data_IF_721688217798
#
_entry.id   IF_721688217798
#
_cell.length_a   1.000
_cell.length_b   1.000
_cell.length_c   1.000
_cell.angle_alpha   90.00
_cell.angle_beta   90.00
_cell.angle_gamma   90.00
#
_symmetry.space_group_name_H-M   'P 1'
#
loop_
_entity.id
_entity.type
_entity.pdbx_description
1 polymer ?
#
# COMPACT_ATOMS: atom_id res chain seq x y z
N UNK A 1 0.82 -0.87 -42.40
CA UNK A 1 0.17 -1.47 -41.47
C UNK A 1 1.48 -1.05 -40.46
N UNK A 2 0.60 -0.22 -39.13
CA UNK A 2 1.27 0.47 -38.62
C UNK A 2 2.06 -0.68 -37.34
N UNK A 3 3.39 0.07 -37.12
CA UNK A 3 4.31 -0.81 -35.88
C UNK A 3 4.74 -0.41 -35.27
N UNK A 4 4.82 -1.08 -33.69
CA UNK A 4 5.69 -0.46 -33.19
C UNK A 4 6.66 -1.61 -32.24
N UNK A 5 7.45 -0.67 -32.74
CA UNK A 5 9.12 -1.65 -32.02
C UNK A 5 8.80 -1.30 -30.50
N UNK A 6 9.36 -2.03 -29.76
CA UNK A 6 9.89 -2.02 -27.83
C UNK A 6 10.59 -2.57 -27.71
N UNK A 7 11.46 -1.70 -26.93
CA UNK A 7 12.45 -2.30 -25.76
C UNK A 7 12.58 -2.55 -24.83
N UNK A 8 13.53 -3.65 -24.81
CA UNK A 8 13.58 -4.08 -22.75
C UNK A 8 14.79 -4.22 -22.84
N UNK A 9 15.38 -2.74 -22.21
CA UNK A 9 16.87 -2.87 -22.16
C UNK A 9 17.40 -3.91 -21.24
N UNK A 10 18.83 -4.66 -21.24
CA UNK A 10 19.30 -5.32 -20.45
C UNK A 10 18.76 -6.51 -20.35
N UNK A 11 17.47 -6.76 -20.71
CA UNK A 11 16.60 -7.75 -20.62
C UNK A 11 16.63 -8.32 -19.57
N UNK A 12 16.01 -7.21 -18.48
CA UNK A 12 15.68 -7.10 -17.44
C UNK A 12 14.35 -8.05 -17.01
N UNK A 13 13.38 -7.57 -17.65
CA UNK A 13 11.69 -7.67 -17.78
C UNK A 13 12.07 -9.22 -17.72
N UNK A 14 11.27 -9.82 -16.76
CA UNK A 14 10.65 -11.18 -16.59
C UNK A 14 9.61 -11.97 -16.50
N UNK A 15 8.48 -10.86 -16.30
CA UNK A 15 7.18 -10.62 -16.12
C UNK A 15 6.44 -10.27 -17.91
N UNK A 16 5.33 -10.05 -17.65
CA UNK A 16 4.72 -9.78 -18.48
C UNK A 16 3.78 -8.10 -17.79
N UNK A 17 4.41 -7.25 -18.59
CA UNK A 17 4.26 -5.35 -18.39
C UNK A 17 3.44 -5.14 -19.09
N UNK A 18 2.82 -3.76 -18.63
CA UNK A 18 1.99 -3.13 -19.93
C UNK A 18 2.93 -2.01 -20.48
N UNK A 19 2.66 -2.00 -22.10
CA UNK A 19 3.72 -1.08 -22.44
C UNK A 19 2.96 -0.21 -23.29
N UNK A 20 3.17 1.19 -22.47
CA UNK A 20 2.52 2.65 -23.53
C UNK A 20 3.03 3.15 -24.58
N UNK A 21 2.40 3.18 -25.54
CA UNK A 21 3.28 4.35 -26.87
C UNK A 21 2.35 4.70 -28.04
N UNK A 22 2.57 5.38 -28.69
CA UNK A 22 1.84 6.48 -29.47
C UNK A 22 1.77 6.00 -31.12
N UNK A 23 0.71 6.08 -31.41
CA UNK A 23 0.80 5.45 -32.86
C UNK A 23 0.36 6.48 -33.91
N UNK A 24 0.50 6.36 -34.94
CA UNK A 24 -0.17 7.26 -36.48
C UNK A 24 -2.00 7.46 -36.18
N UNK A 25 -2.12 8.47 -36.40
CA UNK A 25 -3.23 9.32 -36.45
C UNK A 25 -4.62 8.81 -37.06
N UNK A 26 -3.56 7.91 -38.34
CA UNK A 26 -4.68 6.39 -39.06
C UNK A 26 -5.28 5.77 -38.19
N UNK A 27 -4.98 5.42 -36.67
CA UNK A 27 -5.29 4.35 -36.51
C UNK A 27 -6.42 4.98 -35.28
N UNK A 28 -7.53 4.60 -35.69
CA UNK A 28 -8.59 5.01 -34.86
C UNK A 28 -9.45 3.72 -34.17
N UNK A 29 -10.57 4.24 -33.47
CA UNK A 29 -10.56 2.63 -32.12
C UNK A 29 -10.37 2.85 -31.41
N UNK A 30 -10.97 1.93 -30.42
CA UNK A 30 -10.64 1.87 -28.93
C UNK A 30 -9.65 0.47 -28.46
N UNK A 31 -9.92 -0.44 -29.77
CA UNK A 31 -9.29 -2.12 -28.93
C UNK A 31 -8.71 -2.21 -30.82
N UNK A 32 -7.59 -2.67 -30.76
CA UNK A 32 -7.20 -3.43 -32.24
C UNK A 32 -6.76 -4.83 -31.39
N UNK A 33 -6.39 -5.53 -32.67
CA UNK A 33 -5.68 -6.82 -32.63
C UNK A 33 -4.51 -6.23 -33.03
N UNK A 34 -3.55 -7.32 -32.40
CA UNK A 34 -2.04 -6.38 -32.79
C UNK A 34 -1.12 -8.09 -32.14
N UNK A 35 -0.12 -8.62 -33.58
CA UNK A 35 0.60 -9.62 -33.23
C UNK A 35 1.94 -9.22 -33.11
N UNK A 36 2.88 -9.82 -32.58
CA UNK A 36 4.35 -10.06 -32.03
C UNK A 36 5.05 -10.92 -33.20
N UNK A 37 6.09 -10.88 -33.07
CA UNK A 37 7.30 -11.18 -34.25
C UNK A 37 6.75 -12.94 -34.38
N UNK A 38 6.68 -13.38 -33.04
CA UNK A 38 6.21 -14.50 -32.90
C UNK A 38 5.01 -15.47 -33.76
N UNK A 39 4.33 -14.48 -33.96
CA UNK A 39 2.73 -14.25 -34.88
C UNK A 39 1.64 -14.47 -33.10
N UNK A 40 1.93 -14.66 -32.44
CA UNK A 40 0.91 -14.07 -31.37
C UNK A 40 0.37 -13.30 -31.03
N UNK A 41 -0.90 -13.10 -30.99
CA UNK A 41 -2.04 -12.12 -30.78
C UNK A 41 -2.38 -11.42 -29.58
N UNK A 42 -2.63 -10.40 -29.32
CA UNK A 42 -2.91 -9.77 -28.18
C UNK A 42 -3.40 -8.47 -28.31
N UNK A 43 -4.03 -7.71 -27.52
CA UNK A 43 -5.12 -6.14 -27.54
C UNK A 43 -4.47 -5.14 -27.20
N UNK A 44 -3.98 -4.13 -28.05
CA UNK A 44 -3.88 -2.87 -27.58
C UNK A 44 -5.00 -1.88 -27.22
N UNK A 45 -5.23 -0.83 -26.23
CA UNK A 45 -6.43 -0.37 -25.65
C UNK A 45 -5.44 1.06 -25.85
N UNK A 46 -6.67 1.67 -26.36
CA UNK A 46 -6.89 3.13 -26.17
C UNK A 46 -6.52 3.85 -25.00
N UNK A 47 -5.96 4.41 -24.46
CA UNK A 47 -5.46 5.47 -23.22
C UNK A 47 -6.28 6.96 -23.96
N UNK A 48 -7.67 7.00 -22.96
CA UNK A 48 -7.98 8.45 -23.45
C UNK A 48 -7.77 9.66 -22.65
N UNK A 49 -7.41 9.31 -21.24
CA UNK A 49 -6.73 10.39 -20.70
C UNK A 49 -5.36 10.85 -20.76
N UNK A 50 -4.12 9.65 -21.33
CA UNK A 50 -3.19 10.60 -21.87
C UNK A 50 -3.02 11.29 -23.22
N UNK A 51 -4.13 11.05 -24.60
CA UNK A 51 -4.48 11.51 -25.67
C UNK A 51 -4.69 10.66 -26.34
N UNK A 52 -5.60 11.04 -27.96
CA UNK A 52 -6.32 10.19 -28.22
C UNK A 52 -5.26 9.20 -29.58
N UNK A 53 -3.94 9.64 -29.17
CA UNK A 53 -3.19 8.42 -30.01
C UNK A 53 -2.33 7.37 -29.12
N UNK A 54 -2.19 7.39 -27.74
CA UNK A 54 -1.95 7.01 -26.91
C UNK A 54 -2.45 5.55 -26.55
N UNK A 55 -2.03 4.40 -26.51
CA UNK A 55 -2.30 3.23 -26.73
C UNK A 55 -1.20 2.05 -25.37
N UNK A 56 -2.17 1.13 -24.67
CA UNK A 56 -1.08 0.26 -23.84
C UNK A 56 -1.61 -1.13 -24.32
N UNK A 57 -0.46 -2.27 -24.60
CA UNK A 57 -0.51 -3.45 -24.74
C UNK A 57 0.11 -4.18 -23.79
N UNK A 58 -0.28 -5.52 -23.30
CA UNK A 58 0.49 -6.30 -22.20
C UNK A 58 1.47 -7.00 -23.09
N UNK A 59 2.65 -6.59 -22.88
CA UNK A 59 3.84 -7.31 -23.48
C UNK A 59 4.62 -8.60 -23.12
N UNK A 60 5.47 -9.59 -23.38
CA UNK A 60 5.82 -10.63 -22.95
C UNK A 60 7.30 -10.83 -23.50
N UNK A 61 8.23 -10.02 -23.13
CA UNK A 61 9.62 -9.69 -23.86
C UNK A 61 10.55 -11.79 -23.74
N UNK A 62 10.30 -11.65 -25.25
CA UNK A 62 11.43 -13.40 -25.37
C UNK A 62 12.81 -12.63 -25.78
N UNK A 63 12.91 -11.58 -25.82
CA UNK A 63 14.52 -10.73 -25.67
C UNK A 63 14.61 -9.55 -25.31
N UNK A 64 15.59 -8.91 -26.00
CA UNK A 64 15.68 -7.36 -26.04
C UNK A 64 14.62 -6.58 -26.66
N UNK A 65 14.41 -6.78 -27.93
CA UNK A 65 13.23 -5.92 -28.65
C UNK A 65 11.84 -6.81 -29.12
N UNK A 66 10.52 -6.40 -28.80
CA UNK A 66 9.57 -6.90 -29.60
C UNK A 66 9.13 -5.87 -30.58
N UNK A 67 8.34 -6.31 -31.59
CA UNK A 67 7.51 -5.64 -32.63
C UNK A 67 6.22 -6.57 -32.62
N UNK A 68 5.43 -4.95 -32.81
CA UNK A 68 3.78 -5.19 -32.47
C UNK A 68 2.98 -4.51 -33.67
N UNK A 69 2.95 -5.14 -34.40
CA UNK A 69 1.94 -5.11 -35.59
C UNK A 69 0.60 -4.84 -35.74
N UNK A 70 -0.23 -3.66 -35.81
CA UNK A 70 -1.59 -3.68 -35.77
C UNK A 70 -1.96 -4.22 -37.15
N UNK A 71 -3.00 -5.14 -36.67
CA UNK A 71 -3.75 -6.13 -37.42
C UNK A 71 -5.03 -5.72 -37.92
N UNK A 72 -6.56 -5.78 -36.76
CA UNK A 72 -7.38 -4.84 -37.38
C UNK A 72 -8.33 -4.49 -36.08
N UNK A 73 -9.51 -3.68 -36.16
CA UNK A 73 -10.04 -2.89 -34.91
C UNK A 73 -10.86 -4.08 -34.26
N UNK A 74 -10.99 -4.50 -33.51
CA UNK A 74 -12.06 -5.18 -32.50
C UNK A 74 -12.80 -4.61 -31.91
N UNK A 75 -13.92 -5.10 -31.74
CA UNK A 75 -15.48 -4.61 -30.61
C UNK A 75 -14.97 -5.25 -29.29
N UNK A 76 -15.78 -4.26 -28.36
CA UNK A 76 -15.15 -3.91 -26.75
C UNK A 76 -15.45 -5.76 -26.49
N UNK A 77 -16.87 -5.75 -26.40
CA UNK A 77 -17.48 -7.29 -26.18
C UNK A 77 -16.44 -8.73 -26.25
N UNK A 78 -15.45 -8.44 -27.60
CA UNK A 78 -15.05 -9.36 -28.05
C UNK A 78 -13.82 -9.40 -27.18
N UNK A 79 -13.41 -8.48 -26.32
CA UNK A 79 -12.04 -8.48 -26.04
C UNK A 79 -11.97 -9.35 -24.45
N UNK A 80 -11.30 -10.19 -24.65
CA UNK A 80 -10.54 -10.55 -23.40
C UNK A 80 -9.93 -10.02 -22.46
N UNK A 81 -10.58 -9.31 -21.22
CA UNK A 81 -9.80 -8.32 -20.34
C UNK A 81 -10.06 -8.86 -18.70
N UNK A 82 -10.20 -7.57 -18.08
CA UNK A 82 -10.29 -7.03 -16.59
C UNK A 82 -11.89 -7.18 -16.72
N UNK A 83 -12.60 -7.64 -15.74
CA UNK A 83 -13.67 -8.07 -15.75
C UNK A 83 -14.23 -7.33 -14.47
N UNK A 84 -15.14 -6.05 -14.54
CA UNK A 84 -16.10 -6.16 -13.03
C UNK A 84 -16.97 -7.11 -13.03
N UNK A 85 -17.04 -7.64 -11.33
CA UNK A 85 -17.62 -8.50 -10.79
C UNK A 85 -18.99 -8.09 -9.99
N UNK A 86 -20.28 -8.80 -10.26
CA UNK A 86 -21.57 -7.52 -9.79
C UNK A 86 -21.79 -8.07 -8.22
N UNK A 87 -20.90 -9.52 -7.61
CA UNK A 87 -21.56 -9.51 -6.30
C UNK A 87 -20.37 -8.52 -5.23
N UNK A 88 -20.45 -8.25 -4.14
CA UNK A 88 -19.72 -7.58 -3.19
C UNK A 88 -19.78 -8.43 -1.99
N UNK A 89 -18.68 -8.19 -0.99
CA UNK A 89 -18.66 -8.05 0.18
C UNK A 89 -18.82 -7.18 0.80
N UNK A 90 -18.47 -5.80 0.59
CA UNK A 90 -18.78 -4.50 1.53
C UNK A 90 -19.37 -3.69 0.88
N UNK A 91 -20.16 -2.97 1.92
CA UNK A 91 -21.33 -2.22 1.52
C UNK A 91 -20.63 -0.73 0.51
N UNK A 92 -19.53 -0.67 1.29
CA UNK A 92 -19.07 0.78 0.42
C UNK A 92 -18.34 0.69 -0.61
N UNK A 93 -18.34 -0.70 -0.94
CA UNK A 93 -17.14 -1.28 -2.73
C UNK A 93 -17.93 -0.23 -3.41
N UNK A 94 -16.29 0.25 -4.38
CA UNK A 94 -16.61 1.28 -5.72
C UNK A 94 -16.75 -0.05 -6.92
N UNK A 95 -15.94 -0.67 -6.92
CA UNK A 95 -15.50 -2.19 -7.73
C UNK A 95 -14.77 -3.06 -7.27
N UNK A 96 -15.92 -4.00 -7.61
CA UNK A 96 -15.17 -5.73 -7.88
C UNK A 96 -14.44 -5.98 -9.28
N UNK A 97 -13.06 -6.42 -9.26
CA UNK A 97 -12.45 -6.56 -10.41
C UNK A 97 -11.71 -7.88 -9.97
N UNK A 98 -12.16 -8.45 -11.38
CA UNK A 98 -11.30 -9.63 -11.54
C UNK A 98 -10.28 -9.17 -12.64
N UNK A 99 -8.49 -9.43 -12.74
CA UNK A 99 -7.87 -9.13 -13.71
C UNK A 99 -7.54 -9.94 -14.62
N UNK A 100 -8.05 -10.87 -14.20
CA UNK A 100 -7.29 -12.10 -14.54
C UNK A 100 -5.90 -12.56 -13.78
N UNK A 101 -5.04 -12.67 -13.24
CA UNK A 101 -4.57 -12.54 -12.26
C UNK A 101 -5.00 -12.66 -10.48
N UNK A 102 -5.35 -11.26 -10.49
CA UNK A 102 -6.27 -10.86 -9.30
C UNK A 102 -7.72 -10.28 -9.11
N UNK A 103 -8.24 -11.17 -7.91
CA UNK A 103 -9.53 -10.60 -7.82
C UNK A 103 -10.04 -10.04 -6.44
N UNK A 104 -10.21 -8.43 -6.57
CA UNK A 104 -9.94 -7.62 -5.44
C UNK A 104 -11.48 -6.66 -5.48
N UNK A 105 -11.81 -5.47 -4.55
CA UNK A 105 -12.58 -5.05 -4.06
C UNK A 105 -11.96 -3.68 -3.13
N UNK A 106 -12.13 -2.75 -4.50
CA UNK A 106 -11.96 -1.60 -3.78
C UNK A 106 -12.80 -0.24 -3.25
N UNK A 107 -13.00 0.04 -2.25
CA UNK A 107 -13.60 0.25 -1.06
C UNK A 107 -13.22 2.29 -1.18
N UNK A 108 -14.67 2.78 -0.87
CA UNK A 108 -14.51 4.04 -0.63
C UNK A 108 -14.30 4.73 1.02
N UNK A 109 -14.09 3.41 1.64
CA UNK A 109 -14.38 3.51 3.22
C UNK A 109 -15.89 4.13 4.31
N UNK A 110 -15.91 4.24 4.91
CA UNK A 110 -17.65 4.93 5.79
C UNK A 110 -16.90 5.34 6.64
N UNK A 111 -15.73 6.26 7.16
CA UNK A 111 -15.43 7.23 8.16
C UNK A 111 -15.89 7.09 9.60
N UNK A 112 -16.38 5.74 10.10
CA UNK A 112 -16.81 5.71 11.06
C UNK A 112 -15.30 5.68 12.57
N UNK A 113 -14.09 5.65 12.08
CA UNK A 113 -12.76 5.35 12.94
C UNK A 113 -12.56 4.20 13.60
N UNK A 114 -12.62 3.22 12.31
CA UNK A 114 -12.56 1.76 13.09
C UNK A 114 -11.75 0.96 11.76
N UNK A 115 -11.23 -0.44 12.01
CA UNK A 115 -10.85 -0.92 10.88
C UNK A 115 -11.57 -1.20 9.61
N UNK A 116 -13.03 -1.47 9.66
CA UNK A 116 -14.11 -1.96 9.22
C UNK A 116 -14.41 -0.46 8.14
N UNK A 117 -13.53 0.51 8.33
CA UNK A 117 -13.82 1.61 8.23
C UNK A 117 -13.07 2.47 6.79
N UNK A 118 -11.93 2.09 6.65
CA UNK A 118 -11.01 1.74 6.11
C UNK A 118 -10.72 1.65 4.28
N UNK A 119 -10.81 2.96 3.45
CA UNK A 119 -10.75 3.23 2.06
C UNK A 119 -9.51 2.20 1.22
N UNK A 120 -9.52 2.04 0.41
CA UNK A 120 -8.86 0.99 -0.74
C UNK A 120 -9.53 -0.45 -1.05
N UNK A 121 -8.25 -0.93 -1.01
CA UNK A 121 -7.95 -2.43 -1.84
C UNK A 121 -8.71 -3.52 0.13
N UNK A 122 -10.09 -3.52 0.69
CA UNK A 122 -10.61 -4.03 0.88
C UNK A 122 -10.39 -5.59 1.36
N UNK A 123 -10.46 -6.30 0.10
CA UNK A 123 -10.49 -7.29 -0.48
C UNK A 123 -9.25 -7.81 -1.37
N UNK A 124 -8.40 -9.27 -1.28
CA UNK A 124 -7.57 -9.38 -2.49
C UNK A 124 -6.93 -10.65 -2.44
N UNK A 125 -6.95 -10.96 -3.85
CA UNK A 125 -6.59 -12.93 -3.78
C UNK A 125 -5.74 -12.61 -4.81
N UNK A 126 -5.16 -13.51 -5.00
CA UNK A 126 -4.44 -14.20 -6.61
C UNK A 126 -5.33 -15.55 -7.16
N UNK A 127 -6.23 -15.76 -8.04
CA UNK A 127 -7.02 -16.08 -8.66
C UNK A 127 -6.30 -17.82 -8.64
N UNK A 128 -4.99 -18.13 -9.03
CA UNK A 128 -5.25 -19.60 -8.62
C UNK A 128 -4.49 -19.53 -6.88
N UNK A 129 -4.40 -19.12 -6.47
CA UNK A 129 -4.14 -19.15 -4.86
C UNK A 129 -5.69 -19.31 -4.32
N UNK A 130 -6.69 -18.60 -4.77
CA UNK A 130 -7.78 -18.88 -3.94
C UNK A 130 -7.85 -18.56 -2.46
N UNK A 131 -7.30 -18.00 -2.20
CA UNK A 131 -6.74 -16.99 -0.72
C UNK A 131 -6.77 -15.56 -0.68
N UNK A 132 -8.09 -15.71 0.36
CA UNK A 132 -8.14 -13.21 0.46
C UNK A 132 -7.41 -13.56 1.35
N UNK A 133 -6.05 -12.34 1.37
CA UNK A 133 -4.81 -11.77 2.22
C UNK A 133 -5.90 -10.50 3.13
N UNK A 134 -7.10 -10.31 2.72
CA UNK A 134 -7.80 -9.67 3.79
C UNK A 134 -9.24 -9.75 3.85
N UNK A 135 -9.72 -11.29 4.76
CA UNK A 135 -10.78 -11.75 4.58
C UNK A 135 -12.05 -11.25 4.86
N UNK A 136 -11.54 -10.35 6.59
CA UNK A 136 -12.23 -9.62 7.34
C UNK A 136 -13.05 -8.33 6.42
N UNK A 137 -12.07 -7.40 5.55
CA UNK A 137 -12.26 -6.40 5.49
C UNK A 137 -12.05 -5.51 6.28
N UNK A 138 -11.34 -5.48 7.41
CA UNK A 138 -11.16 -4.61 8.48
C UNK A 138 -9.67 -3.99 8.14
N UNK A 139 -8.72 -4.45 7.27
CA UNK A 139 -7.41 -4.17 7.29
C UNK A 139 -7.65 -3.63 5.92
N UNK A 140 -7.01 -2.66 4.88
CA UNK A 140 -6.85 -2.58 3.46
C UNK A 140 -5.71 -1.75 3.15
N UNK A 141 -5.11 -2.45 1.80
CA UNK A 141 -3.84 -2.14 1.12
C UNK A 141 -3.92 -0.42 0.49
N UNK A 142 -2.84 0.36 0.60
CA UNK A 142 -2.92 1.90 0.04
C UNK A 142 -3.38 2.63 0.54
N UNK A 143 -3.65 2.36 2.04
CA UNK A 143 -4.05 3.46 2.84
C UNK A 143 -2.66 4.14 3.36
N UNK A 144 -2.52 6.03 3.28
CA UNK A 144 -1.62 6.33 3.94
C UNK A 144 -2.19 7.66 4.97
N UNK A 145 -1.05 7.24 5.91
CA UNK A 145 -1.01 7.79 7.04
C UNK A 145 -0.19 9.04 7.55
N UNK A 146 1.27 9.01 7.55
CA UNK A 146 1.77 10.19 7.50
C UNK A 146 2.17 11.20 6.84
N UNK A 147 2.31 12.32 7.40
CA UNK A 147 2.51 13.12 8.83
C UNK A 147 0.98 13.45 9.23
N UNK A 148 -0.23 12.70 8.83
CA UNK A 148 -1.51 12.96 9.63
C UNK A 148 -1.51 12.37 10.63
N UNK A 149 -1.31 11.01 10.04
CA UNK A 149 -1.11 9.92 11.68
C UNK A 149 -0.02 10.21 11.98
N UNK A 150 0.20 10.91 13.08
CA UNK A 150 1.22 11.11 13.98
C UNK A 150 1.43 11.37 15.41
N UNK A 151 1.81 11.16 16.40
CA UNK A 151 1.50 10.94 17.68
C UNK A 151 1.61 12.54 17.78
N UNK A 152 2.41 13.53 17.23
CA UNK A 152 2.63 14.91 17.05
C UNK A 152 1.26 16.07 16.10
N UNK A 153 0.44 14.86 15.04
CA UNK A 153 -0.57 15.28 14.75
C UNK A 153 -1.73 14.59 15.69
N UNK A 154 -2.13 14.40 16.72
CA UNK A 154 -2.95 13.51 17.42
C UNK A 154 -4.00 12.26 16.34
N UNK A 155 -2.89 11.10 16.32
CA UNK A 155 -3.55 10.04 15.89
C UNK A 155 -4.49 10.08 14.64
N UNK A 156 -4.30 11.06 13.56
CA UNK A 156 -5.50 10.88 12.51
C UNK A 156 -4.85 10.44 11.64
N UNK A 157 -5.97 9.12 11.60
CA UNK A 157 -6.09 8.23 10.49
C UNK A 157 -6.86 8.47 9.09
N UNK A 158 -6.08 8.91 8.38
CA UNK A 158 -6.88 9.17 7.09
C UNK A 158 -7.77 8.03 6.44
N UNK A 159 -7.03 7.21 6.41
CA UNK A 159 -7.96 5.41 5.99
C UNK A 159 -9.04 5.62 6.73
N UNK A 160 -9.40 5.54 7.65
CA UNK A 160 -10.49 4.90 9.13
C UNK A 160 -11.45 6.44 8.93
N UNK A 161 -10.88 7.66 8.39
CA UNK A 161 -11.79 8.82 9.09
C UNK A 161 -12.56 9.44 8.13
N UNK A 162 -12.40 8.91 6.87
CA UNK A 162 -12.51 9.03 5.72
C UNK A 162 -12.99 8.97 4.61
N UNK A 163 -14.42 9.50 4.32
CA UNK A 163 -14.96 8.37 2.53
C UNK A 163 -14.26 9.25 1.61
N UNK A 164 -13.77 8.92 0.96
CA UNK A 164 -13.03 9.06 -0.73
C UNK A 164 -13.94 9.11 -1.97
N UNK A 165 -13.76 10.15 -3.01
CA UNK A 165 -13.96 9.89 -4.03
C UNK A 165 -13.43 9.26 -5.29
N UNK A 166 -14.05 8.14 -6.06
CA UNK A 166 -13.24 7.19 -6.70
C UNK A 166 -14.09 7.25 -8.02
N UNK A 167 -12.67 8.29 -8.86
CA UNK A 167 -13.18 8.29 -10.59
C UNK A 167 -12.00 7.18 -11.24
N UNK A 168 -13.17 6.81 -11.89
CA UNK A 168 -12.09 5.79 -13.35
C UNK A 168 -11.37 7.00 -14.13
N UNK A 169 -10.27 7.15 -14.41
CA UNK A 169 -9.56 7.62 -15.30
C UNK A 169 -9.28 7.26 -16.51
N UNK A 170 -9.42 5.88 -16.00
CA UNK A 170 -8.97 4.53 -17.55
C UNK A 170 -9.61 3.66 -17.29
N UNK A 171 -10.57 3.08 -18.04
CA UNK A 171 -11.59 2.13 -18.07
C UNK A 171 -11.91 1.03 -19.55
N UNK A 172 -10.71 0.84 -19.21
CA UNK A 172 -10.86 -0.53 -20.74
C UNK A 172 -10.45 -1.98 -20.10
N UNK A 173 -10.70 -3.17 -20.77
CA UNK A 173 -10.48 -4.33 -20.74
C UNK A 173 -8.60 -4.51 -20.50
N UNK A 174 -8.37 -4.12 -20.94
CA UNK A 174 -6.57 -3.85 -21.15
C UNK A 174 -5.82 -3.57 -19.51
N UNK A 175 -6.30 -2.14 -19.36
CA UNK A 175 -5.90 -1.01 -18.21
C UNK A 175 -7.07 -0.87 -17.64
N UNK A 176 -6.86 -0.59 -16.26
CA UNK A 176 -8.11 0.33 -15.76
C UNK A 176 -7.35 1.02 -14.60
N UNK A 177 -7.54 2.25 -14.70
CA UNK A 177 -7.24 3.30 -13.59
C UNK A 177 -8.00 3.80 -12.90
N UNK A 178 -7.73 3.85 -11.42
CA UNK A 178 -8.90 4.75 -10.14
C UNK A 178 -7.85 5.69 -9.99
N UNK A 179 -8.55 7.27 -9.65
CA UNK A 179 -7.86 8.38 -8.50
C UNK A 179 -9.02 7.69 -7.80
N UNK A 180 -8.75 7.78 -6.09
CA UNK A 180 -8.61 7.94 -4.98
C UNK A 180 -8.86 9.54 -4.52
N UNK A 181 -9.90 10.79 -3.73
CA UNK A 181 -9.23 11.68 -3.86
C UNK A 181 -10.20 12.03 -2.44
N UNK A 182 -9.61 12.87 -1.73
CA UNK A 182 -10.38 13.43 -0.10
C UNK A 182 -9.38 14.58 0.17
N UNK A 183 -10.19 15.02 1.03
CA UNK A 183 -9.50 15.82 2.31
C UNK A 183 -9.15 15.35 3.80
N UNK A 184 -7.98 15.36 4.01
CA UNK A 184 -7.84 14.87 4.84
C UNK A 184 -8.01 15.72 6.58
N UNK A 185 -8.13 14.94 7.46
CA UNK A 185 -9.39 14.77 8.69
C UNK A 185 -7.94 16.40 9.09
N UNK A 186 -8.35 17.63 10.15
CA UNK A 186 -7.75 18.43 10.81
C UNK A 186 -7.36 17.95 12.12
N UNK A 187 -6.15 17.78 12.14
CA UNK A 187 -5.42 17.34 13.57
C UNK A 187 -5.07 18.30 14.35
N UNK A 188 -3.87 18.30 15.41
CA UNK A 188 -3.63 18.69 16.31
C UNK A 188 -2.47 20.84 15.76
N UNK A 189 -1.93 19.77 14.34
CA UNK A 189 -0.89 20.69 13.75
C UNK A 189 -1.43 21.68 12.67
N UNK A 190 -1.98 23.40 13.10
CA UNK A 190 -2.30 23.94 12.02
C UNK A 190 -2.01 23.78 10.22
N UNK A 191 -0.47 23.20 10.53
CA UNK A 191 0.70 23.77 9.13
C UNK A 191 -0.43 22.23 8.04
N UNK A 192 -0.55 21.09 8.56
CA UNK A 192 -1.24 20.23 8.14
C UNK A 192 -2.54 20.41 7.76
N UNK A 193 -3.30 21.41 8.37
CA UNK A 193 -4.97 21.74 7.94
C UNK A 193 -5.17 22.03 6.34
N UNK A 194 -6.71 21.02 6.17
CA UNK A 194 -7.29 21.41 4.74
C UNK A 194 -6.47 21.04 3.69
N UNK A 195 -5.69 20.51 3.63
CA UNK A 195 -4.74 19.37 2.98
C UNK A 195 -5.42 18.26 2.28
N UNK A 196 -5.18 17.98 1.26
CA UNK A 196 -5.96 17.00 0.14
C UNK A 196 -4.67 15.97 -0.65
N UNK A 197 -5.56 15.04 -0.67
CA UNK A 197 -4.90 14.00 -1.03
C UNK A 197 -5.69 13.68 -2.27
N UNK A 198 -5.03 13.09 -3.78
CA UNK A 198 -5.27 11.97 -4.60
C UNK A 198 -4.39 10.93 -4.57
N UNK A 199 -4.83 9.39 -5.11
CA UNK A 199 -4.33 8.31 -4.43
C UNK A 199 -4.64 7.68 -6.29
N UNK A 200 -3.81 7.62 -6.82
CA UNK A 200 -3.53 6.92 -8.41
C UNK A 200 -3.74 5.28 -8.34
N UNK A 201 -4.31 4.23 -9.05
CA UNK A 201 -4.42 2.95 -8.65
C UNK A 201 -4.03 2.05 -10.24
N UNK A 202 -3.35 2.18 -10.57
CA UNK A 202 -3.73 0.97 -11.97
C UNK A 202 -3.31 -0.55 -12.06
N UNK A 203 -4.66 -1.19 -12.68
CA UNK A 203 -4.11 -2.72 -12.99
C UNK A 203 -4.17 -2.91 -14.21
N UNK A 204 -3.72 -4.23 -14.80
CA UNK A 204 -3.60 -4.82 -15.86
C UNK A 204 -4.25 -5.80 -15.74
N UNK A 205 -5.17 -6.24 -17.16
CA UNK A 205 -5.01 -7.69 -17.48
C UNK A 205 -3.75 -8.91 -17.58
N UNK A 206 -3.98 -9.73 -16.89
CA UNK A 206 -3.12 -11.00 -16.50
C UNK A 206 -1.83 -10.71 -16.23
N UNK A 207 -1.64 -9.30 -15.64
CA UNK A 207 -0.27 -9.49 -15.22
C UNK A 207 -0.26 -9.03 -13.90
N UNK A 208 1.17 -10.02 -12.75
CA UNK A 208 1.10 -10.11 -11.93
C UNK A 208 1.54 -8.77 -10.99
N UNK A 209 1.18 -7.64 -11.00
CA UNK A 209 1.32 -6.30 -10.42
C UNK A 209 0.74 -5.31 -10.83
N UNK A 210 0.46 -4.46 -9.79
CA UNK A 210 -0.77 -3.51 -9.82
C UNK A 210 0.12 -2.12 -9.55
N UNK A 211 -0.05 -0.78 -10.00
CA UNK A 211 1.01 -0.07 -9.52
C UNK A 211 0.00 1.08 -8.74
N UNK A 212 0.16 2.29 -8.26
CA UNK A 212 0.47 2.99 -7.21
C UNK A 212 0.99 4.69 -7.12
N UNK A 213 0.29 5.49 -6.99
CA UNK A 213 1.18 6.71 -6.74
C UNK A 213 -0.12 7.90 -6.03
N UNK A 214 0.89 8.34 -5.16
CA UNK A 214 0.12 9.34 -4.27
C UNK A 214 0.52 10.64 -4.31
N UNK A 215 -0.70 11.49 -4.34
CA UNK A 215 -0.45 12.87 -4.66
C UNK A 215 -1.16 13.54 -3.31
N UNK A 216 -0.15 14.36 -2.67
CA UNK A 216 -0.53 14.74 -1.49
C UNK A 216 0.14 16.52 -1.39
N UNK A 217 -1.41 17.24 -1.31
CA UNK A 217 -0.65 18.97 -0.75
C UNK A 217 0.73 19.55 -0.17
N UNK A 218 1.20 19.88 -0.90
CA UNK A 218 2.65 20.27 -0.05
C UNK A 218 2.73 19.99 1.49
N UNK A 219 3.30 20.00 2.11
CA UNK A 219 3.44 20.23 3.60
C UNK A 219 4.70 20.18 4.21
N UNK A 220 4.89 20.79 5.61
CA UNK A 220 6.26 20.68 5.78
C UNK A 220 5.73 20.90 7.60
N UNK A 221 6.37 19.67 8.45
CA UNK A 221 6.45 19.79 9.71
C UNK A 221 7.35 19.28 10.09
N UNK A 222 7.17 18.73 11.47
CA UNK A 222 8.33 18.09 12.33
C UNK A 222 7.43 16.98 13.06
N UNK A 223 8.51 15.51 12.90
CA UNK A 223 7.90 14.62 13.82
C UNK A 223 9.53 14.03 14.26
N UNK A 224 9.33 13.66 15.26
CA UNK A 224 10.56 13.45 16.88
C UNK A 224 11.68 14.72 16.06
N UNK A 225 11.75 16.06 16.54
CA UNK A 225 12.59 17.12 15.77
C UNK A 225 12.94 16.44 14.49
N UNK A 226 12.66 15.85 13.68
CA UNK A 226 12.97 15.76 12.35
C UNK A 226 12.04 16.61 11.58
N UNK A 227 13.08 17.63 10.57
CA UNK A 227 11.53 17.83 9.62
C UNK A 227 11.30 16.63 8.89
N UNK A 228 10.34 17.15 8.45
CA UNK A 228 9.66 16.31 7.09
C UNK A 228 9.06 16.83 6.55
N UNK A 229 9.23 16.93 4.69
CA UNK A 229 8.62 17.38 3.94
C UNK A 229 8.04 16.45 2.90
N UNK A 230 7.13 16.85 3.07
CA UNK A 230 6.57 15.70 1.53
C UNK A 230 7.00 14.19 1.62
N UNK A 231 6.76 13.75 2.78
CA UNK A 231 6.91 12.23 3.10
C UNK A 231 5.77 12.02 3.78
N UNK A 232 5.34 10.41 3.29
CA UNK A 232 4.13 9.88 4.09
C UNK A 232 4.56 8.81 4.58
N UNK A 233 3.39 7.94 4.86
CA UNK A 233 3.92 6.46 5.40
C UNK A 233 2.60 6.23 4.55
N UNK A 234 2.95 4.95 3.56
CA UNK A 234 1.82 3.82 3.23
C UNK A 234 1.74 2.48 4.51
N UNK A 235 0.27 2.20 4.34
CA UNK A 235 1.06 0.79 4.94
C UNK A 235 -0.52 -0.02 4.09
N UNK A 236 0.82 -1.45 3.76
CA UNK A 236 -0.51 -2.28 3.29
C UNK A 236 -0.31 -3.03 4.37
N UNK A 237 -1.64 -3.58 5.08
CA UNK A 237 -2.25 -4.53 5.90
C UNK A 237 -2.71 -5.86 5.76
N UNK A 238 -2.24 -7.00 6.32
CA UNK A 238 -2.78 -8.40 6.14
C UNK A 238 -3.32 -9.15 7.25
N UNK A 239 -4.32 -9.78 7.01
CA UNK A 239 -5.06 -10.95 8.18
C UNK A 239 -5.09 -12.19 7.64
N UNK A 240 -4.78 -13.07 8.52
CA UNK A 240 -4.57 -14.53 8.36
C UNK A 240 -5.07 -15.33 9.84
N UNK A 241 -5.87 -14.75 9.80
CA UNK A 241 -6.87 -15.29 11.16
C UNK A 241 -5.46 -15.67 12.98
N UNK A 242 -6.32 -15.90 13.67
CA UNK A 242 -5.64 -16.18 15.02
C UNK A 242 -4.44 -17.36 14.81
N UNK A 243 -3.42 -17.17 15.16
CA UNK A 243 -2.28 -18.21 15.27
C UNK A 243 -1.73 -18.51 13.88
N UNK A 244 -2.05 -17.51 12.72
CA UNK A 244 -1.71 -17.56 11.58
C UNK A 244 -0.85 -16.19 11.08
N UNK A 245 0.19 -16.66 9.73
CA UNK A 245 0.57 -15.74 8.65
C UNK A 245 0.24 -15.42 7.44
N UNK A 246 -0.18 -13.90 7.19
CA UNK A 246 0.44 -14.73 5.49
C UNK A 246 1.39 -14.50 4.87
N UNK A 247 2.57 -13.79 5.48
CA UNK A 247 3.88 -13.81 5.52
C UNK A 247 5.03 -14.22 6.66
N UNK A 248 5.48 -15.43 6.78
CA UNK A 248 6.64 -15.39 7.87
C UNK A 248 8.00 -14.75 7.41
N UNK A 249 8.31 -14.22 6.74
CA UNK A 249 9.83 -14.17 6.77
C UNK A 249 9.31 -12.27 5.97
N UNK A 250 10.45 -11.47 5.99
CA UNK A 250 10.55 -9.84 5.26
C UNK A 250 12.04 -9.77 5.12
N UNK A 251 12.21 -9.16 3.20
CA UNK A 251 13.60 -9.05 2.94
C UNK A 251 13.37 -7.77 2.04
N UNK A 252 15.04 -7.48 1.99
CA UNK A 252 15.26 -6.14 1.57
C UNK A 252 16.33 -6.42 0.26
N UNK A 253 16.47 -6.07 -0.69
CA UNK A 253 17.32 -6.62 -1.96
C UNK A 253 18.79 -6.79 -1.21
N UNK A 254 19.28 -5.89 -0.75
CA UNK A 254 20.95 -6.18 -0.15
C UNK A 254 21.22 -6.52 0.83
N UNK A 255 19.97 -7.02 1.27
CA UNK A 255 19.65 -7.73 2.99
C UNK A 255 19.55 -6.73 3.81
N UNK A 256 18.77 -7.08 4.83
CA UNK A 256 18.16 -6.24 5.85
C UNK A 256 18.73 -5.83 7.12
N UNK A 257 19.21 -4.50 7.30
CA UNK A 257 19.34 -3.91 8.04
C UNK A 257 17.88 -3.65 8.73
N UNK A 258 17.80 -3.88 10.24
CA UNK A 258 16.99 -3.54 11.02
C UNK A 258 17.13 -3.00 12.68
N UNK A 259 16.26 -2.65 13.67
CA UNK A 259 16.51 -2.77 14.84
C UNK A 259 14.71 -3.28 15.42
N UNK A 260 15.30 -4.40 16.49
CA UNK A 260 13.70 -5.43 16.88
C UNK A 260 12.89 -4.38 18.01
N UNK A 261 11.62 -4.64 18.22
CA UNK A 261 10.97 -4.43 18.85
C UNK A 261 10.40 -2.94 18.74
N UNK A 262 9.14 -2.29 19.46
CA UNK A 262 8.35 -1.29 19.12
C UNK A 262 8.31 -0.21 20.46
N UNK A 263 9.36 0.69 20.65
CA UNK A 263 9.47 1.43 21.90
C UNK A 263 7.93 2.05 21.67
N UNK A 264 7.70 2.24 20.62
CA UNK A 264 6.30 3.60 20.79
C UNK A 264 5.18 3.12 21.55
N UNK A 265 4.83 1.79 20.81
CA UNK A 265 3.91 0.96 21.15
C UNK A 265 3.62 0.48 22.74
N UNK A 266 4.89 0.28 23.00
CA UNK A 266 5.13 -0.01 24.85
C UNK A 266 4.64 1.28 25.57
N UNK A 267 5.35 1.97 24.87
CA UNK A 267 5.31 3.25 25.55
C UNK A 267 3.28 4.16 26.04
N UNK A 268 2.62 3.77 24.38
CA UNK A 268 1.55 4.17 24.34
C UNK A 268 0.57 3.39 24.87
N UNK A 269 0.64 2.04 25.12
CA UNK A 269 0.14 0.78 25.86
C UNK A 269 -0.26 1.37 27.49
N UNK A 270 1.42 1.45 27.75
CA UNK A 270 1.41 2.02 29.37
C UNK A 270 0.70 3.30 29.52
N UNK A 271 0.55 4.44 28.45
CA UNK A 271 -0.48 5.49 29.17
C UNK A 271 -1.86 4.92 28.71
N UNK A 272 -2.01 4.18 28.03
CA UNK A 272 -3.52 3.85 28.33
C UNK A 272 -4.11 3.14 29.12
N UNK A 273 -3.81 2.58 29.97
CA UNK A 273 -3.55 1.75 30.93
C UNK A 273 -3.83 3.07 32.17
N UNK A 274 -2.54 3.49 32.33
CA UNK A 274 -2.88 5.03 33.34
C UNK A 274 -4.10 5.81 32.85
N UNK A 275 -4.74 6.01 31.85
CA UNK A 275 -5.57 6.64 31.87
C UNK A 275 -7.33 6.04 32.03
N UNK A 276 -7.05 4.75 31.71
CA UNK A 276 -8.20 4.21 31.58
C UNK A 276 -8.59 3.60 33.29
N UNK A 277 -7.63 3.84 33.97
CA UNK A 277 -7.11 3.14 35.29
C UNK A 277 -7.33 4.63 36.30
N UNK A 278 -7.29 5.91 35.78
CA UNK A 278 -7.61 6.96 36.31
C UNK A 278 -9.02 7.34 36.59
N UNK A 279 -9.32 7.73 38.21
CA UNK A 279 -10.81 7.73 38.07
C UNK A 279 -11.35 9.13 37.99
N UNK A 280 -11.23 10.07 37.24
CA UNK A 280 -11.27 10.78 36.66
C UNK A 280 -12.63 10.80 35.21
N UNK A 281 -13.51 11.33 35.77
CA UNK A 281 -14.76 11.37 34.41
C UNK A 281 -14.24 12.30 33.08
N UNK A 282 -14.21 11.59 32.09
CA UNK A 282 -14.24 12.34 30.55
C UNK A 282 -15.57 12.53 30.29
N UNK A 283 -15.32 12.83 28.57
CA UNK A 283 -16.18 12.54 27.75
C UNK A 283 -16.81 11.19 27.38
N UNK A 284 -18.41 11.28 26.91
CA UNK A 284 -19.14 9.80 26.53
C UNK A 284 -18.26 9.04 26.42
N UNK A 285 -17.49 9.24 25.34
CA UNK A 285 -16.59 8.71 24.09
C UNK A 285 -15.30 8.06 24.81
N UNK A 286 -14.83 8.99 25.82
CA UNK A 286 -13.72 8.46 26.61
C UNK A 286 -14.19 7.09 27.09
N UNK A 287 -15.25 7.35 28.05
CA UNK A 287 -16.16 6.03 28.90
C UNK A 287 -16.29 5.10 27.92
N UNK A 288 -16.68 4.66 26.72
CA UNK A 288 -17.36 4.06 26.12
C UNK A 288 -15.47 3.37 25.90
N UNK A 289 -14.09 4.17 25.61
CA UNK A 289 -12.87 3.61 25.17
C UNK A 289 -12.41 2.69 26.93
N UNK A 290 -12.96 3.79 27.78
CA UNK A 290 -12.49 2.86 28.79
C UNK A 290 -13.43 1.62 29.40
N UNK A 291 -13.82 1.56 28.96
CA UNK A 291 -15.19 0.25 28.98
C UNK A 291 -14.44 -0.97 27.84
N UNK A 292 -14.88 -0.53 26.67
CA UNK A 292 -13.86 -1.14 26.04
C UNK A 292 -12.34 -2.01 26.09
N UNK A 293 -11.67 -1.42 26.83
CA UNK A 293 -10.49 -1.57 27.12
C UNK A 293 -10.30 -2.41 28.49
N UNK A 294 -11.28 -1.93 29.75
CA UNK A 294 -10.79 -2.84 30.69
C UNK A 294 -11.58 -4.10 30.83
N UNK A 295 -12.44 -3.97 30.14
CA UNK A 295 -13.72 -5.31 29.58
C UNK A 295 -12.91 -6.20 29.26
N UNK A 296 -11.94 -6.39 28.32
CA UNK A 296 -11.05 -7.23 27.53
C UNK A 296 -9.92 -6.83 27.02
N UNK A 297 -9.30 -6.58 27.98
CA UNK A 297 -7.61 -6.03 28.00
C UNK A 297 -6.95 -7.08 27.28
N UNK A 298 -7.48 -8.70 27.15
CA UNK A 298 -6.39 -9.64 26.89
C UNK A 298 -7.01 -9.49 25.29
N UNK A 299 -7.59 -9.13 24.74
CA UNK A 299 -8.06 -9.15 23.50
C UNK A 299 -8.45 -7.48 23.03
N UNK A 300 -7.70 -6.47 23.31
CA UNK A 300 -8.02 -5.26 23.29
C UNK A 300 -7.12 -4.51 21.97
N UNK A 301 -8.08 -4.68 21.04
CA UNK A 301 -7.19 -4.12 19.56
C UNK A 301 -6.21 -2.94 19.79
N UNK A 302 -5.01 -3.12 19.17
CA UNK A 302 -4.06 -1.83 19.39
C UNK A 302 -4.77 -0.71 18.86
N UNK A 303 -5.67 -1.22 17.69
CA UNK A 303 -6.27 -0.26 17.45
C UNK A 303 -7.19 0.96 18.24
N UNK A 304 -7.79 0.29 19.29
CA UNK A 304 -8.48 1.01 20.81
C UNK A 304 -7.22 2.26 21.43
N UNK A 305 -6.26 1.53 21.29
CA UNK A 305 -4.91 2.55 22.31
C UNK A 305 -4.47 3.71 21.30
N UNK A 306 -4.49 3.59 20.06
CA UNK A 306 -4.63 4.55 19.60
C UNK A 306 -5.08 5.85 18.91
N UNK A 307 -6.56 5.13 19.53
CA UNK A 307 -8.42 6.12 18.67
C UNK A 307 -8.50 6.62 19.55
N UNK A 308 -8.04 6.38 21.30
CA UNK A 308 -8.10 6.95 22.21
C UNK A 308 -7.05 8.91 22.34
N UNK A 309 -6.36 8.37 21.49
CA UNK A 309 -5.78 9.70 21.11
C UNK A 309 -5.49 10.44 19.97
N UNK A 310 -7.08 10.28 19.28
CA UNK A 310 -7.59 10.33 17.76
C UNK A 310 -8.21 11.97 18.54
N UNK A 311 -7.83 13.21 17.58
CA UNK A 311 -8.39 14.13 17.94
C UNK A 311 -9.49 14.22 17.27
N UNK A 312 -9.74 13.70 16.03
CA UNK A 312 -11.33 12.98 15.45
C UNK A 312 -11.79 11.98 16.20
N UNK A 313 -12.06 11.55 17.60
CA UNK A 313 -12.59 10.59 17.98
C UNK A 313 -12.72 11.45 19.66
N UNK A 314 -12.37 12.81 19.55
CA UNK A 314 -12.95 13.41 20.99
C UNK A 314 -13.07 13.05 21.98
N UNK A 315 -12.28 11.71 22.22
CA UNK A 315 -12.01 11.33 23.68
C UNK A 315 -11.42 11.94 24.79
N UNK A 316 -10.50 12.62 24.50
CA UNK A 316 -9.63 13.50 25.41
C UNK A 316 -9.79 14.89 24.71
N UNK A 317 -9.44 15.87 25.45
CA UNK A 317 -9.31 17.27 25.16
C UNK A 317 -7.96 17.25 23.97
N UNK A 318 -7.42 18.42 23.52
CA UNK A 318 -6.45 18.70 22.59
C UNK A 318 -5.12 18.25 23.53
N UNK A 319 -5.04 19.44 24.67
CA UNK A 319 -4.48 19.55 25.83
C UNK A 319 -4.15 18.05 26.68
N UNK A 320 -4.75 17.57 26.24
CA UNK A 320 -4.50 15.82 27.11
C UNK A 320 -4.01 15.23 25.93
N UNK A 321 -4.09 15.26 24.74
CA UNK A 321 -3.46 14.57 23.60
C UNK A 321 -2.21 15.08 23.65
N UNK A 322 -2.36 16.53 23.66
CA UNK A 322 -1.01 16.70 23.42
C UNK A 322 0.09 16.25 24.60
N UNK A 323 -0.42 16.33 26.09
CA UNK A 323 0.46 16.26 27.14
C UNK A 323 0.86 14.77 27.20
N UNK A 324 -0.09 13.90 27.24
CA UNK A 324 -0.01 12.47 27.14
C UNK A 324 0.76 11.70 25.94
N UNK A 325 0.54 12.36 24.68
CA UNK A 325 1.74 11.63 23.42
C UNK A 325 3.02 12.86 23.86
N UNK A 326 3.05 13.91 24.28
CA UNK A 326 4.45 14.36 24.80
C UNK A 326 4.84 13.20 25.76
N UNK A 327 4.81 12.81 26.56
CA UNK A 327 4.72 11.92 27.64
C UNK A 327 5.91 10.12 26.79
N UNK A 328 4.57 9.97 26.39
CA UNK A 328 5.04 8.80 25.47
C UNK A 328 5.93 8.69 24.48
N UNK A 329 5.94 10.05 23.76
CA UNK A 329 7.31 10.23 23.05
C UNK A 329 8.39 10.58 23.83
N UNK A 330 8.63 11.13 24.53
CA UNK A 330 9.65 11.71 24.89
C UNK A 330 10.43 10.45 25.98
N UNK A 331 9.69 9.18 26.45
CA UNK A 331 10.03 7.92 27.11
C UNK A 331 10.67 6.72 25.66
N UNK A 332 9.68 6.85 24.36
CA UNK A 332 9.72 6.49 23.63
C UNK A 332 11.11 6.64 22.24
N UNK A 333 11.76 7.39 22.58
CA UNK A 333 12.38 8.39 21.70
C UNK A 333 13.48 8.05 22.48
N UNK A 334 14.15 7.86 23.99
CA UNK A 334 15.06 7.52 24.56
C UNK A 334 15.01 6.33 24.31
N UNK A 335 14.33 5.17 24.75
CA UNK A 335 14.00 3.84 24.58
C UNK A 335 14.39 3.72 23.22
N UNK A 336 14.40 4.12 22.13
CA UNK A 336 14.44 3.96 20.79
C UNK A 336 16.25 3.78 20.39
N UNK A 337 16.58 4.80 21.46
CA UNK A 337 18.41 5.27 20.73
C UNK A 337 19.21 4.62 22.02
N UNK A 338 18.57 3.78 22.97
CA UNK A 338 19.48 3.25 24.02
C UNK A 338 20.30 2.16 23.15
N UNK A 339 21.76 2.14 23.85
CA UNK A 339 22.86 1.35 22.87
C UNK A 339 22.28 -0.17 23.28
N UNK A 340 21.73 -0.52 23.60
CA UNK A 340 21.33 -1.91 23.96
C UNK A 340 20.69 -2.64 22.77
N UNK A 341 20.02 -1.30 21.94
CA UNK A 341 19.22 -2.09 20.37
C UNK A 341 19.85 -1.82 19.25
N UNK A 342 21.27 -2.26 19.28
CA UNK A 342 21.80 -2.84 18.18
C UNK A 342 21.14 -2.58 16.62
N UNK A 343 21.32 -1.47 15.68
CA UNK A 343 21.14 -2.18 14.46
C UNK A 343 22.02 -3.72 14.07
N UNK A 344 20.73 -4.92 13.67
CA UNK A 344 21.33 -6.14 12.76
C UNK A 344 21.04 -5.99 11.78
N UNK A 345 22.26 -6.99 10.86
CA UNK A 345 22.21 -7.28 9.92
C UNK A 345 21.76 -8.65 9.89
N UNK A 346 21.01 -9.28 8.23
CA UNK A 346 20.72 -10.06 7.62
C UNK A 346 20.78 -10.16 6.61
N UNK A 347 21.93 -11.60 5.87
CA UNK A 347 21.63 -11.47 4.45
C UNK A 347 20.48 -12.19 3.84
N UNK A 348 19.52 -13.33 5.04
CA UNK A 348 18.37 -14.00 4.66
C UNK A 348 17.45 -13.22 4.66
N UNK A 349 16.17 -13.64 4.44
CA UNK A 349 14.78 -12.84 5.29
C UNK A 349 14.52 -13.08 6.30
N UNK A 350 14.53 -12.01 7.12
CA UNK A 350 14.53 -11.98 8.75
C UNK A 350 12.93 -12.77 9.05
N UNK A 351 12.78 -13.36 9.99
CA UNK A 351 11.55 -13.94 10.80
C UNK A 351 10.96 -12.51 11.60
N UNK A 352 10.21 -11.92 11.48
CA UNK A 352 9.71 -10.76 12.01
C UNK A 352 9.01 -11.46 13.29
N UNK A 353 8.18 -12.35 13.64
CA UNK A 353 7.47 -13.30 14.37
C UNK A 353 7.80 -13.32 15.43
N UNK A 354 9.37 -13.94 15.09
CA UNK A 354 10.62 -14.60 16.35
C UNK A 354 10.98 -13.20 17.14
N UNK A 355 11.28 -12.24 16.77
CA UNK A 355 12.07 -11.00 17.01
C UNK A 355 11.21 -10.31 18.38
N UNK A 356 11.85 -9.43 18.93
CA UNK A 356 10.89 -8.63 19.96
C UNK A 356 9.41 -7.79 19.51
N UNK A 357 8.98 -8.07 20.49
CA UNK A 357 7.10 -7.14 19.87
C UNK A 357 6.58 -7.36 18.31
N UNK A 358 7.48 -9.07 17.86
CA UNK A 358 7.23 -9.33 16.71
C UNK A 358 7.34 -7.83 15.69
N UNK A 359 8.29 -6.80 15.92
CA UNK A 359 7.82 -5.71 14.96
C UNK A 359 9.57 -5.70 14.91
N UNK A 360 9.88 -5.64 13.19
CA UNK A 360 10.88 -4.86 12.93
C UNK A 360 11.18 -3.44 12.45
N UNK A 361 12.23 -2.57 12.56
CA UNK A 361 12.21 -1.69 11.68
C UNK A 361 13.30 -1.13 10.65
N UNK A 362 13.20 -1.51 9.50
CA UNK A 362 14.07 -2.00 8.69
C UNK A 362 14.58 -0.65 8.23
N UNK A 363 16.02 -0.54 7.59
CA UNK A 363 16.59 0.56 6.91
C UNK A 363 15.97 0.64 5.48
N UNK A 364 16.29 1.62 5.07
CA UNK A 364 16.33 2.18 3.31
C UNK A 364 16.11 1.32 2.76
N UNK A 365 15.46 1.20 1.57
CA UNK A 365 15.26 0.15 0.35
C UNK A 365 14.20 1.13 -0.54
N UNK A 366 14.06 0.52 -1.48
CA UNK A 366 13.58 0.81 -3.03
C UNK A 366 12.84 -1.31 -3.31
N UNK A 367 13.19 -1.76 -3.00
CA UNK A 367 12.77 -3.09 -2.99
C UNK A 367 12.90 -3.95 -1.93
N UNK A 368 11.71 -4.73 -1.47
CA UNK A 368 11.59 -5.32 -0.58
C UNK A 368 10.29 -6.70 -0.66
N UNK A 369 10.52 -7.46 -0.10
CA UNK A 369 9.47 -8.40 -0.25
C UNK A 369 8.92 -9.60 1.01
N UNK A 370 7.69 -9.54 1.55
CA UNK A 370 7.41 -10.56 1.88
C UNK A 370 7.04 -11.85 1.79
N UNK A 371 7.71 -12.61 2.27
CA UNK A 371 7.33 -14.28 1.92
C UNK A 371 6.62 -14.99 2.86
N UNK A 372 5.75 -15.67 2.47
CA UNK A 372 5.37 -16.93 2.96
C UNK A 372 6.44 -18.48 2.35
N UNK A 373 7.26 -19.05 3.65
CA UNK A 373 7.73 -19.81 3.02
C UNK A 373 7.36 -21.37 2.94
N UNK A 374 6.18 -21.47 3.45
CA UNK A 374 5.39 -22.53 3.59
C UNK A 374 4.52 -22.85 1.69
N UNK A 375 4.14 -22.08 1.45
CA UNK A 375 3.33 -21.69 0.10
C UNK A 375 4.19 -21.27 -1.03
N UNK A 376 5.05 -20.67 -0.56
CA UNK A 376 6.03 -19.44 -1.56
C UNK A 376 5.96 -18.76 -2.17
N UNK A 377 4.48 -17.96 -1.77
CA UNK A 377 3.94 -17.28 -1.91
C UNK A 377 4.55 -15.86 -1.53
N UNK A 378 4.93 -14.66 -2.79
CA UNK A 378 5.88 -13.38 -1.48
C UNK A 378 4.94 -12.27 -2.69
N UNK A 379 4.66 -11.54 -1.41
CA UNK A 379 4.29 -10.15 -1.88
C UNK A 379 5.45 -8.96 -2.13
N UNK A 380 5.50 -8.59 -3.15
CA UNK A 380 7.03 -8.28 -3.76
C UNK A 380 6.82 -6.86 -3.86
N UNK A 381 7.38 -5.15 -3.33
CA UNK A 381 7.36 -4.11 -3.76
C UNK A 381 8.64 -3.81 -4.40
N UNK A 382 8.40 -2.46 -5.09
CA UNK A 382 9.47 -2.21 -5.83
C UNK A 382 8.80 -0.11 -5.65
N UNK A 383 9.47 0.26 -5.09
CA UNK A 383 9.22 2.37 -4.80
C UNK A 383 10.27 2.97 -5.54
N UNK A 384 9.91 3.73 -6.58
CA UNK A 384 10.63 4.55 -7.25
C UNK A 384 11.96 5.80 -6.51
N UNK A 385 11.10 5.88 -5.51
CA UNK A 385 12.24 6.44 -4.68
C UNK A 385 12.17 5.74 -3.18
N UNK A 386 13.36 5.80 -2.25
CA UNK A 386 13.81 4.88 -1.28
C UNK A 386 12.41 5.34 -0.55
N UNK A 387 12.36 4.29 0.70
CA UNK A 387 11.66 4.69 1.86
C UNK A 387 12.63 4.49 2.79
N UNK A 388 13.22 5.30 3.65
CA UNK A 388 14.06 5.51 4.37
C UNK A 388 14.31 4.59 5.68
N UNK A 389 13.06 3.95 5.56
CA UNK A 389 12.58 3.27 7.02
C UNK A 389 11.38 2.66 6.76
N UNK A 390 11.16 1.29 7.00
CA UNK A 390 9.74 0.49 6.68
C UNK A 390 9.45 -0.32 8.55
N UNK A 391 8.49 0.27 9.05
CA UNK A 391 8.10 -0.89 10.33
C UNK A 391 7.14 -1.65 9.67
N UNK A 392 7.50 -3.08 9.78
CA UNK A 392 7.12 -4.56 9.52
C UNK A 392 6.69 -5.07 10.77
N UNK A 393 5.64 -5.63 10.50
CA UNK A 393 4.68 -5.84 11.70
C UNK A 393 4.21 -7.68 11.03
N UNK A 394 4.52 -8.56 12.11
CA UNK A 394 4.03 -10.07 12.16
C UNK A 394 3.80 -10.85 12.93
N UNK A 395 2.49 -10.26 13.47
CA UNK A 395 1.96 -10.98 14.99
C UNK A 395 0.59 -12.20 14.79
N UNK A 396 1.47 -13.68 14.92
CA UNK A 396 0.72 -14.43 14.65
C UNK A 396 -0.95 -14.59 16.14
N UNK A 397 -0.53 -13.88 17.07
CA UNK A 397 -1.40 -14.07 18.14
C UNK A 397 -3.01 -13.42 17.40
N UNK A 398 -2.58 -12.55 16.90
CA UNK A 398 -4.34 -11.28 16.15
C UNK A 398 -4.12 -11.89 14.58
N UNK A 399 -2.85 -12.39 13.91
CA UNK A 399 -3.00 -12.85 12.32
C UNK A 399 -2.95 -11.64 11.83
N UNK A 400 -2.49 -10.33 12.33
CA UNK A 400 -2.17 -8.76 11.88
C UNK A 400 -0.86 -8.75 11.45
N UNK A 401 -0.69 -7.98 10.23
CA UNK A 401 0.11 -8.18 9.63
C UNK A 401 0.63 -6.85 8.88
N UNK A 402 1.50 -5.97 8.48
CA UNK A 402 1.84 -4.66 8.06
C UNK A 402 2.96 -4.47 7.33
N UNK A 403 2.92 -4.23 6.11
CA UNK A 403 4.22 -3.57 5.30
C UNK A 403 3.70 -1.84 5.57
N UNK A 404 4.43 -1.12 6.27
CA UNK A 404 4.20 0.00 6.91
C UNK A 404 6.04 0.94 5.96
N UNK A 405 5.54 2.27 5.54
CA UNK A 405 7.14 3.13 5.25
C UNK A 405 7.50 4.22 6.40
N UNK A 406 7.30 3.88 7.49
CA UNK A 406 7.69 4.55 8.64
C UNK A 406 8.37 4.05 9.66
N UNK A 407 9.44 5.23 9.75
CA UNK A 407 10.35 4.48 10.57
C UNK A 407 9.97 4.53 12.11
N UNK A 408 10.69 4.69 13.28
CA UNK A 408 10.29 4.63 14.88
C UNK A 408 9.63 5.66 15.05
N UNK A 409 8.65 5.32 15.91
CA UNK A 409 7.71 6.71 16.10
C UNK A 409 7.04 7.46 15.20
N UNK A 410 6.69 6.52 13.84
CA UNK A 410 5.62 6.77 13.31
C UNK A 410 6.04 7.71 12.67
N UNK A 411 7.46 8.09 11.87
CA UNK A 411 7.89 9.26 11.24
C UNK A 411 7.86 8.95 10.08
N UNK A 412 7.02 9.50 8.89
CA UNK A 412 6.60 9.12 7.49
C UNK A 412 8.37 9.23 6.69
N UNK A 413 8.10 8.00 5.95
CA UNK A 413 9.57 8.28 5.28
C UNK A 413 9.86 7.74 3.91
N UNK A 414 8.42 7.41 3.21
CA UNK A 414 8.15 7.06 1.84
C UNK A 414 8.14 8.99 0.99
N UNK A 415 8.98 9.56 0.19
CA UNK A 415 8.32 10.64 -0.72
C UNK A 415 7.13 10.45 -1.11
N UNK A 416 6.34 11.72 -1.47
CA UNK A 416 5.24 11.92 -1.65
C UNK A 416 5.48 11.51 -3.47
N UNK A 417 4.52 11.21 -4.22
CA UNK A 417 4.84 11.15 -5.90
C UNK A 417 5.18 9.80 -6.33
N UNK A 418 5.85 8.95 -5.16
CA UNK A 418 6.54 8.20 -5.31
C UNK A 418 5.69 6.80 -6.14
N UNK A 419 6.21 6.34 -7.35
CA UNK A 419 5.35 5.27 -7.74
C UNK A 419 6.06 4.21 -7.00
N UNK A 420 4.84 3.46 -6.72
CA UNK A 420 4.94 1.52 -6.24
C UNK A 420 3.86 0.59 -7.07
N UNK A 421 5.34 -0.19 -7.38
CA UNK A 421 4.62 -1.60 -7.68
C UNK A 421 4.31 -2.24 -6.91
N UNK A 422 3.84 -3.02 -7.19
CA UNK A 422 3.26 -4.58 -5.72
C UNK A 422 2.72 -5.64 -6.61
N UNK A 423 3.66 -6.38 -6.58
CA UNK A 423 3.64 -7.59 -7.28
C UNK A 423 3.25 -8.76 -6.00
N UNK A 424 2.36 -9.67 -6.86
CA UNK A 424 1.83 -10.97 -5.59
C UNK A 424 1.86 -12.29 -6.61
N UNK A 425 2.52 -13.20 -5.91
CA UNK A 425 2.49 -14.70 -6.77
C UNK A 425 3.66 -15.38 -5.60
N UNK A 426 3.79 -17.17 -6.40
CA UNK A 426 4.80 -17.69 -5.77
C UNK A 426 6.07 -17.41 -6.05
N UNK A 427 6.79 -16.01 -5.75
CA UNK A 427 8.09 -15.24 -5.97
C UNK A 427 9.48 -15.84 -4.95
N UNK A 428 8.68 -16.53 -3.77
CA UNK A 428 9.85 -17.12 -2.69
C UNK A 428 11.21 -17.26 -3.28
N UNK A 429 11.62 -17.96 -4.62
CA UNK A 429 12.94 -17.88 -5.00
C UNK A 429 13.16 -17.12 -5.95
N UNK A 430 12.61 -16.04 -6.32
CA UNK A 430 12.95 -15.23 -7.68
C UNK A 430 12.26 -13.81 -7.10
N UNK A 431 11.93 -13.25 -6.44
CA UNK A 431 11.33 -12.23 -6.12
C UNK A 431 12.19 -10.83 -6.46
N UNK A 432 13.35 -10.98 -6.29
CA UNK A 432 14.52 -10.06 -6.60
C UNK A 432 14.85 -10.33 -8.15
N UNK A 433 14.17 -10.57 -9.22
CA UNK A 433 13.96 -10.84 -10.47
C UNK A 433 12.38 -10.39 -10.95
N UNK A 434 11.80 -10.20 -10.10
CA UNK A 434 10.55 -9.70 -10.33
C UNK A 434 10.40 -8.05 -9.64
N UNK A 435 11.32 -7.60 -8.84
CA UNK A 435 11.13 -6.43 -8.70
C UNK A 435 12.33 -5.14 -8.94
N UNK A 436 13.72 -6.39 -10.34
CA UNK A 436 14.33 -5.95 -10.65
C UNK A 436 13.05 -5.66 -12.50
N UNK A 437 12.43 -6.54 -12.57
CA UNK A 437 11.95 -6.62 -13.36
C UNK A 437 10.32 -4.78 -13.18
N UNK A 438 9.97 -4.53 -12.31
CA UNK A 438 9.46 -4.10 -11.61
C UNK A 438 10.03 -2.52 -12.00
N UNK A 439 11.12 -2.45 -11.36
CA UNK A 439 12.75 -1.14 -11.97
C UNK A 439 12.65 -0.76 -13.03
N UNK A 440 13.14 -2.10 -13.91
CA UNK A 440 12.64 -1.53 -14.95
C UNK A 440 11.96 -1.16 -16.19
N UNK A 441 10.44 -1.21 -15.79
CA UNK A 441 9.76 -1.09 -16.50
C UNK A 441 10.00 0.90 -17.05
N UNK A 442 10.86 1.93 -16.42
CA UNK A 442 11.18 2.91 -16.32
C UNK A 442 11.85 2.74 -17.50
N UNK A 443 12.56 1.98 -17.89
CA UNK A 443 13.47 1.91 -19.24
C UNK A 443 12.65 1.47 -20.65
N UNK A 444 11.68 0.67 -20.21
CA UNK A 444 10.95 0.59 -21.33
C UNK A 444 10.66 1.69 -22.52
N UNK A 445 11.18 1.41 -23.36
CA UNK A 445 11.25 2.45 -24.61
C UNK A 445 9.84 1.73 -26.09
N UNK A 446 8.87 2.43 -26.24
CA UNK A 446 8.23 2.13 -27.41
C UNK A 446 8.22 2.99 -28.53
N UNK A 447 8.40 2.91 -29.47
CA UNK A 447 8.48 3.73 -31.15
C UNK A 447 7.53 2.99 -31.89
N UNK A 448 6.55 4.13 -32.30
CA UNK A 448 5.90 3.85 -34.13
C UNK A 448 7.08 3.76 -35.34
N UNK A 449 6.85 3.09 -35.89
CA UNK A 449 7.48 2.78 -37.23
C UNK A 449 6.71 3.21 -38.38
#
# INVERSE_FOLDING_TARGET
MVKVKITNPQEKIKIPVPVKFSVSDDITGDYWVVKNNSGKTFVAQRLHNDSDHNFVAIVNFSGPEEELSFDHEIEEDKVKGIKEIPTAKENDVYVHLNTGKFDFELCRGTAQGEGSSKWGLRHFMAVDEKRDLLPSGNNAMGGFYGPFFTPDNGLINPAEHLIVDIKPIENGPVMKEYRLSGRIPDGLKPELHGKRFALDWSFYYDVPFFSRVYHVDHFQTTVNQRSIVDKITVGDEFESGIGQLVFDRFATYDGVWYREGDPYSGQLANKVQELVHDGQKRSDRFEDFRKQLTSNMANAHWDLYWRLFSVWENALSQDEIETNLHDVRQKAFVLAELNDRPWLFSADPVNVSAVKDQTVFAGPATKSAEINTQTGQAMVWQTEHASNAFQIVQRPQSGWQNWGTNAENECPSLPVGSLIHTAYGPYQNNWREVADSLEALADVRAEAE
#
